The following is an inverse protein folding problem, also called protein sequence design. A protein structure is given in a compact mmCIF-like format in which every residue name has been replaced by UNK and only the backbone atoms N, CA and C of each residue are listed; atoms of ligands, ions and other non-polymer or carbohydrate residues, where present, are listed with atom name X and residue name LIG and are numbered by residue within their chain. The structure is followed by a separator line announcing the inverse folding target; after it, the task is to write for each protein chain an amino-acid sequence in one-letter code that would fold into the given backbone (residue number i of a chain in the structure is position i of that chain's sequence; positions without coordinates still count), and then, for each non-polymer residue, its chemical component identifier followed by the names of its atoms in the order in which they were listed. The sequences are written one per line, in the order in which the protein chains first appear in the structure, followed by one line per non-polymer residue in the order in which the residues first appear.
data_IF_006005389037
#
_entry.id   IF_006005389037
#
_cell.length_a   1.000
_cell.length_b   1.000
_cell.length_c   1.000
_cell.angle_alpha   90.00
_cell.angle_beta   90.00
_cell.angle_gamma   90.00
#
_symmetry.space_group_name_H-M   'P 1'
#
loop_
_entity.id
_entity.type
_entity.pdbx_description
1 polymer ?
#
# COMPACT_ATOMS: atom_id res chain seq x y z
N UNK A 1 18.53 21.67 -54.66
CA UNK A 1 19.35 21.07 -53.66
C UNK A 1 19.88 19.57 -53.62
N UNK A 2 21.10 19.61 -53.22
CA UNK A 2 22.11 18.33 -53.91
C UNK A 2 21.61 16.99 -52.94
N UNK A 3 22.19 15.93 -53.38
CA UNK A 3 21.21 14.73 -53.34
C UNK A 3 22.25 14.22 -51.66
N UNK A 4 23.14 14.55 -52.11
CA UNK A 4 24.34 14.80 -50.88
C UNK A 4 23.77 15.33 -49.66
N UNK A 5 23.77 16.29 -49.89
CA UNK A 5 23.10 17.37 -48.54
C UNK A 5 21.99 17.21 -48.01
N UNK A 6 20.76 16.17 -49.00
CA UNK A 6 19.48 15.92 -48.03
C UNK A 6 19.85 14.65 -47.39
N UNK A 7 20.99 14.13 -47.88
CA UNK A 7 21.62 12.48 -47.10
C UNK A 7 22.07 13.20 -46.14
N UNK A 8 22.97 14.13 -45.43
CA UNK A 8 23.75 14.87 -44.24
C UNK A 8 22.22 15.24 -43.60
N UNK A 9 21.40 15.97 -44.24
CA UNK A 9 20.24 16.24 -43.07
C UNK A 9 19.55 15.01 -42.46
N UNK A 10 19.07 14.09 -43.63
CA UNK A 10 18.67 12.72 -42.78
C UNK A 10 19.28 12.54 -41.84
N UNK A 11 21.13 12.11 -42.26
CA UNK A 11 21.54 11.27 -40.81
C UNK A 11 21.61 12.57 -39.44
N UNK A 12 21.72 13.68 -39.77
CA UNK A 12 21.92 14.51 -38.28
C UNK A 12 20.16 14.33 -38.09
N UNK A 13 19.64 14.25 -38.18
CA UNK A 13 18.13 14.15 -37.69
C UNK A 13 17.91 12.43 -37.20
N UNK A 14 18.18 11.69 -37.23
CA UNK A 14 18.26 10.40 -37.30
C UNK A 14 19.21 10.03 -36.11
N UNK A 15 20.71 11.12 -36.10
CA UNK A 15 21.47 11.15 -34.79
C UNK A 15 20.27 11.48 -33.94
N UNK A 16 20.02 13.00 -33.66
CA UNK A 16 19.46 13.50 -32.49
C UNK A 16 18.20 12.99 -32.45
N UNK A 17 17.58 12.42 -32.79
CA UNK A 17 16.42 11.15 -32.52
C UNK A 17 17.35 10.03 -31.41
N UNK A 18 18.25 9.43 -32.05
CA UNK A 18 18.93 8.12 -31.17
C UNK A 18 19.45 9.05 -29.82
N UNK A 19 19.88 10.31 -29.67
CA UNK A 19 20.42 10.24 -28.58
C UNK A 19 19.36 11.46 -27.71
N UNK A 20 18.06 11.37 -28.36
CA UNK A 20 16.60 11.80 -27.80
C UNK A 20 16.19 11.09 -26.90
N UNK A 21 16.45 9.49 -27.48
CA UNK A 21 15.90 8.28 -26.95
C UNK A 21 17.02 7.73 -25.77
N UNK A 22 18.04 7.68 -25.43
CA UNK A 22 18.93 7.86 -24.39
C UNK A 22 18.75 8.19 -23.47
N UNK A 23 17.66 9.76 -23.09
CA UNK A 23 17.60 10.29 -22.35
C UNK A 23 16.35 9.76 -21.50
N UNK A 24 15.58 8.40 -21.87
CA UNK A 24 14.43 8.38 -21.70
C UNK A 24 14.74 6.89 -20.44
N UNK A 25 16.19 6.76 -20.66
CA UNK A 25 16.51 5.17 -19.70
C UNK A 25 15.95 6.00 -18.20
N UNK A 26 14.52 6.40 -17.65
CA UNK A 26 14.55 6.05 -16.14
C UNK A 26 15.26 4.88 -15.50
N UNK A 27 16.23 5.20 -15.01
CA UNK A 27 17.34 3.88 -13.88
C UNK A 27 15.60 2.87 -13.58
N UNK A 28 15.53 1.76 -13.95
CA UNK A 28 15.02 0.94 -13.30
C UNK A 28 15.67 0.65 -11.66
N UNK A 29 15.50 1.74 -10.39
CA UNK A 29 16.14 1.61 -9.58
C UNK A 29 15.29 0.16 -8.79
N UNK A 30 15.90 -0.90 -8.68
CA UNK A 30 15.39 -1.71 -7.81
C UNK A 30 15.20 -1.14 -6.45
N UNK A 31 13.99 -1.43 -5.83
CA UNK A 31 12.95 -1.49 -4.69
C UNK A 31 13.93 -1.77 -3.65
N UNK A 32 14.97 -1.12 -2.87
CA UNK A 32 15.67 -1.52 -1.87
C UNK A 32 14.97 -2.49 -1.00
N UNK A 33 14.54 -3.51 -0.94
CA UNK A 33 13.83 -4.25 -0.01
C UNK A 33 14.79 -4.17 1.13
N UNK A 34 13.75 -4.07 2.57
CA UNK A 34 14.47 -3.87 4.24
C UNK A 34 14.54 -5.11 4.26
N UNK A 35 15.36 -5.62 5.70
CA UNK A 35 14.92 -6.68 5.82
C UNK A 35 14.58 -7.21 6.86
N UNK A 36 13.80 -6.29 7.57
CA UNK A 36 12.61 -6.56 8.19
C UNK A 36 11.48 -5.81 7.20
N UNK A 37 10.30 -6.28 6.67
CA UNK A 37 9.17 -5.92 5.91
C UNK A 37 8.20 -6.59 6.31
N UNK A 38 6.45 -5.94 6.85
CA UNK A 38 6.15 -6.74 7.47
C UNK A 38 4.35 -6.01 7.20
N UNK A 39 4.12 -6.88 5.70
CA UNK A 39 2.67 -6.26 5.27
C UNK A 39 1.64 -6.75 5.88
N UNK A 40 0.54 -5.51 6.52
CA UNK A 40 -0.98 -6.27 6.90
C UNK A 40 -2.07 -5.73 6.05
N UNK A 41 -3.25 -6.89 5.61
CA UNK A 41 -3.95 -6.23 5.13
C UNK A 41 -5.36 -7.17 5.82
N UNK A 42 -5.92 -5.45 6.19
CA UNK A 42 -6.32 -4.77 5.87
C UNK A 42 -5.20 -3.64 6.29
N UNK A 43 -4.70 -2.97 5.89
CA UNK A 43 -3.85 -1.69 6.51
C UNK A 43 -4.73 -0.52 7.48
N UNK A 44 -5.50 -0.70 7.53
CA UNK A 44 -6.40 0.66 8.06
C UNK A 44 -7.43 0.81 8.89
N UNK A 45 -8.20 -0.03 8.55
CA UNK A 45 -9.34 -0.95 9.77
C UNK A 45 -9.59 -1.49 9.32
N UNK A 46 -9.53 -2.72 10.68
CA UNK A 46 -9.92 -4.01 10.78
C UNK A 46 -10.90 -4.39 11.22
N UNK A 47 -12.05 -3.48 12.35
CA UNK A 47 -13.44 -3.60 12.57
C UNK A 47 -14.05 -2.43 12.20
N UNK A 48 -15.17 -2.43 11.58
CA UNK A 48 -16.28 -1.07 11.73
C UNK A 48 -17.35 -1.60 12.36
N UNK A 49 -17.65 -1.74 13.44
CA UNK A 49 -19.01 -2.26 14.81
C UNK A 49 -19.73 -0.78 15.12
N UNK A 50 -20.95 -1.04 14.82
CA UNK A 50 -21.97 -0.21 14.97
C UNK A 50 -23.15 -0.76 15.51
N UNK A 51 -23.70 0.15 17.00
CA UNK A 51 -24.73 -0.57 17.45
C UNK A 51 -24.52 -2.08 17.96
N UNK A 52 -23.37 -2.22 18.52
CA UNK A 52 -23.33 -3.55 19.13
C UNK A 52 -24.09 -3.74 20.34
N UNK A 53 -24.90 -4.72 20.62
CA UNK A 53 -25.58 -4.88 21.97
C UNK A 53 -24.69 -5.80 22.51
N UNK A 54 -25.26 -6.03 24.36
CA UNK A 54 -24.96 -6.89 25.10
C UNK A 54 -24.70 -8.66 24.60
N UNK A 55 -23.79 -9.25 24.15
CA UNK A 55 -24.51 -10.47 24.07
C UNK A 55 -23.73 -10.42 21.89
N UNK A 56 -23.49 -9.15 21.66
CA UNK A 56 -22.95 -9.56 19.81
C UNK A 56 -21.46 -9.82 19.76
N UNK A 57 -21.22 -9.82 19.04
CA UNK A 57 -20.24 -10.44 18.48
C UNK A 57 -19.75 -9.64 16.98
N UNK A 58 -18.39 -9.44 16.70
CA UNK A 58 -17.78 -9.00 15.73
C UNK A 58 -16.36 -9.68 14.75
N UNK A 59 -16.52 -10.91 14.01
CA UNK A 59 -15.27 -11.44 13.81
C UNK A 59 -14.34 -10.45 12.37
N UNK A 60 -13.18 -10.37 12.36
CA UNK A 60 -12.71 -10.29 11.21
C UNK A 60 -11.43 -10.84 10.87
N UNK A 61 -10.61 -10.78 10.03
CA UNK A 61 -9.13 -11.49 9.62
C UNK A 61 -8.66 -10.97 9.20
N UNK A 62 -7.33 -10.39 9.57
CA UNK A 62 -5.92 -9.91 8.86
C UNK A 62 -4.67 -10.83 8.62
N UNK A 63 -4.76 -10.90 7.28
CA UNK A 63 -3.11 -11.30 6.32
C UNK A 63 -2.23 -10.72 6.94
N UNK A 64 -1.12 -11.20 7.67
CA UNK A 64 0.42 -11.03 8.05
C UNK A 64 1.42 -11.66 7.30
N UNK A 65 2.05 -10.74 6.43
CA UNK A 65 3.26 -10.99 5.19
C UNK A 65 4.02 -10.75 5.60
N UNK A 66 5.02 -11.28 5.44
CA UNK A 66 6.75 -11.06 5.69
C UNK A 66 6.91 -10.75 3.92
N UNK A 67 7.15 -9.50 3.94
CA UNK A 67 7.79 -8.61 2.23
C UNK A 67 9.41 -8.77 2.58
N UNK A 68 10.25 -9.09 3.46
CA UNK A 68 11.20 -8.63 3.55
C UNK A 68 12.18 -9.34 3.06
N UNK A 69 13.73 -9.58 3.44
CA UNK A 69 14.64 -10.29 2.69
C UNK A 69 15.18 -11.62 3.94
N UNK A 70 14.74 -11.54 4.95
CA UNK A 70 14.76 -12.22 6.41
C UNK A 70 13.96 -12.84 7.02
N UNK A 71 13.58 -13.98 7.61
CA UNK A 71 12.55 -14.37 8.80
C UNK A 71 12.52 -13.40 9.89
N UNK A 72 11.27 -13.36 10.01
CA UNK A 72 10.67 -12.09 11.53
C UNK A 72 10.55 -12.96 12.21
N UNK A 73 10.02 -12.25 13.19
CA UNK A 73 9.48 -12.65 13.81
C UNK A 73 8.55 -11.65 14.84
N UNK A 74 7.09 -11.92 14.95
CA UNK A 74 5.94 -10.80 15.21
C UNK A 74 5.54 -10.90 16.55
N UNK A 75 5.20 -10.07 17.10
CA UNK A 75 4.05 -9.93 18.10
C UNK A 75 3.05 -9.12 18.04
N UNK A 76 2.00 -9.14 18.86
CA UNK A 76 0.49 -8.10 19.03
C UNK A 76 0.55 -7.76 20.27
N UNK A 77 -0.30 -6.70 20.03
CA UNK A 77 -1.01 -5.82 21.27
C UNK A 77 -1.92 -4.95 20.84
N UNK A 78 -3.04 -4.57 21.89
CA UNK A 78 -3.71 -3.72 21.42
C UNK A 78 -3.80 -2.34 22.58
N UNK A 79 -3.96 -1.45 21.96
CA UNK A 79 -4.71 0.02 22.60
C UNK A 79 -5.52 1.15 22.49
N UNK A 80 -5.78 1.67 23.48
CA UNK A 80 -6.82 2.46 22.98
C UNK A 80 -6.56 3.78 22.46
N UNK A 81 -6.79 4.02 21.68
CA UNK A 81 -6.35 5.58 20.47
C UNK A 81 -7.21 6.45 20.73
N UNK A 82 -8.40 6.57 21.28
CA UNK A 82 -9.79 7.47 21.54
C UNK A 82 -11.24 6.86 22.01
N UNK A 83 -11.44 7.51 22.30
CA UNK A 83 -13.11 7.10 23.04
C UNK A 83 -12.96 6.86 24.87
N UNK A 84 -14.06 5.88 24.78
CA UNK A 84 -14.31 5.28 26.46
C UNK A 84 -13.12 4.01 26.75
N UNK A 85 -12.25 4.41 27.41
CA UNK A 85 -11.26 3.33 28.19
C UNK A 85 -12.28 2.88 28.88
N UNK A 86 -13.06 2.51 29.55
CA UNK A 86 -13.96 1.81 30.19
C UNK A 86 -15.07 0.38 28.88
N UNK A 87 -15.39 1.37 27.87
CA UNK A 87 -15.63 0.18 27.21
C UNK A 87 -14.58 -0.88 26.53
N UNK A 88 -13.55 -0.08 26.22
CA UNK A 88 -12.34 -0.87 25.61
C UNK A 88 -11.92 -1.99 26.81
N UNK A 89 -11.65 -1.41 28.32
CA UNK A 89 -11.38 -2.91 29.34
C UNK A 89 -12.42 -3.56 29.51
N UNK A 90 -13.71 -3.68 28.73
CA UNK A 90 -15.14 -4.42 29.11
C UNK A 90 -14.84 -5.54 28.22
N UNK A 91 -14.65 -4.87 26.62
CA UNK A 91 -14.83 -5.65 25.31
C UNK A 91 -13.73 -6.85 25.64
N UNK A 92 -14.53 -7.68 24.83
CA UNK A 92 -13.19 -9.16 24.95
C UNK A 92 -12.61 -9.44 23.45
N UNK A 93 -11.87 -10.17 23.73
CA UNK A 93 -11.69 -10.43 22.30
C UNK A 93 -10.58 -11.80 22.23
N UNK A 94 -10.76 -12.78 20.94
CA UNK A 94 -10.37 -13.67 20.59
C UNK A 94 -9.77 -13.77 19.45
N UNK A 95 -8.24 -14.67 19.70
CA UNK A 95 -7.30 -14.11 18.63
C UNK A 95 -7.26 -15.79 17.76
N UNK A 96 -7.89 -16.33 16.61
CA UNK A 96 -7.22 -17.42 16.21
C UNK A 96 -6.63 -17.55 15.26
N UNK A 97 -5.53 -18.39 14.66
CA UNK A 97 -5.37 -18.91 13.34
C UNK A 97 -5.43 -20.33 13.26
N UNK A 98 -6.93 -20.34 12.37
CA UNK A 98 -7.98 -21.52 11.69
C UNK A 98 -8.74 -22.19 13.36
N UNK A 99 -8.36 -22.77 13.43
CA UNK A 99 -8.92 -23.56 14.34
C UNK A 99 -8.49 -23.49 15.88
N UNK A 100 -6.69 -22.85 16.05
CA UNK A 100 -6.14 -22.69 16.99
C UNK A 100 -6.43 -21.47 17.85
N UNK A 101 -6.27 -21.73 19.12
CA UNK A 101 -6.77 -20.54 19.60
C UNK A 101 -5.75 -20.03 20.23
N UNK A 102 -5.01 -18.45 20.23
CA UNK A 102 -4.17 -18.21 20.70
C UNK A 102 -4.49 -17.12 21.36
N UNK A 103 -5.13 -16.51 21.62
CA UNK A 103 -5.51 -15.46 22.80
C UNK A 103 -6.92 -15.80 23.26
N UNK A 104 -7.56 -15.29 24.28
CA UNK A 104 -8.54 -15.15 24.83
C UNK A 104 -9.00 -14.38 26.14
N UNK A 105 -9.30 -12.93 26.07
CA UNK A 105 -9.27 -12.25 26.76
C UNK A 105 -9.96 -11.01 27.36
N UNK A 106 -9.95 -9.99 27.59
CA UNK A 106 -9.82 -8.51 27.34
C UNK A 106 -9.13 -7.81 26.59
N UNK A 107 -9.36 -6.83 25.99
CA UNK A 107 -8.86 -5.95 24.76
C UNK A 107 -7.40 -5.49 26.07
N UNK A 108 -8.14 -5.05 26.78
CA UNK A 108 -7.12 -4.24 27.82
C UNK A 108 -5.94 -4.90 28.11
N UNK A 109 -5.65 -6.54 27.92
CA UNK A 109 -4.65 -7.35 28.64
C UNK A 109 -4.18 -7.79 27.27
N UNK A 110 -4.66 -7.54 26.10
CA UNK A 110 -4.00 -7.92 24.94
C UNK A 110 -2.50 -6.95 25.50
N UNK A 111 -1.56 -7.23 25.80
CA UNK A 111 -0.42 -6.11 25.62
C UNK A 111 0.79 -7.19 25.04
N UNK A 112 0.74 -7.83 25.13
CA UNK A 112 1.51 -8.86 24.25
C UNK A 112 1.47 -10.33 24.15
N UNK A 113 0.79 -10.70 23.18
CA UNK A 113 0.66 -12.51 22.45
C UNK A 113 2.55 -12.98 22.65
N UNK A 114 2.23 -14.10 22.32
CA UNK A 114 3.14 -14.70 22.12
C UNK A 114 4.02 -14.57 20.73
N UNK A 115 5.21 -14.91 20.71
CA UNK A 115 5.67 -14.49 19.67
C UNK A 115 6.00 -14.99 18.17
N UNK A 116 5.46 -14.84 17.27
CA UNK A 116 5.20 -15.90 16.15
C UNK A 116 6.60 -15.33 15.25
N UNK A 117 7.11 -16.92 14.70
CA UNK A 117 7.99 -16.45 13.28
C UNK A 117 7.48 -16.46 12.46
N UNK A 118 7.56 -15.54 11.27
CA UNK A 118 7.24 -15.88 10.15
C UNK A 118 8.08 -15.85 9.01
N UNK A 119 8.22 -16.96 8.00
CA UNK A 119 9.32 -16.81 7.38
C UNK A 119 9.26 -16.42 5.76
N UNK A 120 10.57 -15.74 5.50
CA UNK A 120 10.56 -15.19 4.11
C UNK A 120 9.25 -15.33 3.17
N UNK A 121 8.50 -14.33 2.37
CA UNK A 121 7.26 -14.51 1.49
C UNK A 121 6.30 -15.39 2.20
N UNK A 122 6.36 -16.07 3.23
CA UNK A 122 4.92 -16.26 4.57
C UNK A 122 4.43 -15.34 4.71
N UNK A 123 2.68 -15.88 4.81
CA UNK A 123 1.63 -14.95 5.13
C UNK A 123 0.87 -16.11 6.63
N UNK A 124 0.61 -15.23 7.51
CA UNK A 124 -0.21 -15.91 8.12
C UNK A 124 -1.49 -15.18 8.39
N UNK A 125 -2.79 -15.53 8.53
CA UNK A 125 -4.30 -15.38 8.51
C UNK A 125 -4.49 -15.38 9.99
N UNK A 126 -5.14 -14.68 10.80
CA UNK A 126 -5.50 -14.34 11.95
C UNK A 126 -6.83 -13.94 12.35
N UNK A 127 -7.71 -14.58 12.51
CA UNK A 127 -9.15 -14.20 12.53
C UNK A 127 -9.20 -13.82 14.48
N UNK A 128 -9.58 -12.03 14.20
CA UNK A 128 -9.90 -11.65 15.88
C UNK A 128 -11.37 -11.60 15.43
N UNK A 129 -11.64 -12.02 16.54
CA UNK A 129 -13.63 -11.94 16.96
C UNK A 129 -13.35 -11.26 18.28
N UNK A 130 -14.51 -9.59 18.39
CA UNK A 130 -14.85 -8.91 19.37
C UNK A 130 -16.06 -9.25 19.90
N UNK A 131 -16.03 -9.26 21.41
CA UNK A 131 -17.37 -10.00 21.84
C UNK A 131 -17.61 -8.98 23.30
N UNK A 132 -19.04 -8.45 22.82
CA UNK A 132 -19.78 -7.52 24.24
C UNK A 132 -20.40 -8.54 24.92
N UNK A 133 -19.34 -8.30 26.22
CA UNK A 133 -19.96 -9.33 27.56
C UNK A 133 -21.67 -8.88 27.59
N UNK A 134 -22.22 -10.02 27.93
CA UNK A 134 -23.77 -10.23 28.10
C UNK A 134 -23.93 -9.28 29.51
N UNK A 135 -23.06 -9.26 30.29
CA UNK A 135 -23.38 -8.53 31.36
C UNK A 135 -23.28 -7.01 31.64
N UNK A 136 -22.67 -6.42 30.55
CA UNK A 136 -22.90 -5.10 30.49
C UNK A 136 -24.14 -4.01 30.40
N UNK A 137 -24.52 -3.57 31.08
CA UNK A 137 -24.99 -2.51 32.16
C UNK A 137 -25.50 -2.02 31.13
N UNK A 138 -26.62 -1.17 31.08
CA UNK A 138 -26.83 0.39 30.35
C UNK A 138 -25.98 1.25 30.48
N UNK A 139 -25.33 1.60 31.56
CA UNK A 139 -23.73 2.27 31.67
C UNK A 139 -22.60 2.42 30.38
N UNK A 140 -23.00 0.92 29.97
CA UNK A 140 -22.14 1.24 28.36
C UNK A 140 -22.79 1.97 27.62
N UNK A 141 -24.09 2.20 27.21
CA UNK A 141 -24.76 2.71 26.09
C UNK A 141 -24.61 4.02 25.33
N UNK A 142 -24.40 4.43 24.39
CA UNK A 142 -24.39 5.16 23.75
C UNK A 142 -22.18 5.54 24.09
N UNK A 143 -21.58 4.24 24.79
CA UNK A 143 -20.24 4.70 24.36
C UNK A 143 -19.58 4.17 23.50
N UNK A 144 -18.15 4.93 22.81
CA UNK A 144 -17.77 4.84 21.85
C UNK A 144 -15.90 4.41 22.12
N UNK A 145 -15.75 3.32 21.79
CA UNK A 145 -14.22 3.42 21.67
C UNK A 145 -13.40 3.08 20.37
N UNK A 146 -11.99 3.74 20.44
CA UNK A 146 -11.32 3.34 18.91
C UNK A 146 -9.88 2.43 19.78
N UNK A 147 -10.17 1.62 18.83
CA UNK A 147 -8.71 0.52 19.66
C UNK A 147 -7.77 0.37 18.33
N UNK A 148 -6.73 0.43 18.10
CA UNK A 148 -5.46 0.32 17.17
C UNK A 148 -5.06 -1.19 18.20
N UNK A 149 -4.72 -2.21 17.13
CA UNK A 149 -3.95 -3.23 17.23
C UNK A 149 -2.69 -2.90 16.42
N UNK A 150 -1.29 -3.31 17.21
CA UNK A 150 -0.09 -3.03 17.18
C UNK A 150 0.96 -4.26 16.85
N UNK A 151 0.95 -4.58 15.30
CA UNK A 151 2.18 -5.68 15.04
C UNK A 151 3.63 -5.23 15.16
N UNK A 152 4.41 -5.82 16.03
CA UNK A 152 5.67 -5.50 16.23
C UNK A 152 6.37 -6.74 15.37
N UNK A 153 7.54 -6.25 14.43
CA UNK A 153 8.21 -7.11 14.24
C UNK A 153 9.90 -6.98 14.08
N UNK A 154 10.28 -7.96 15.03
CA UNK A 154 11.90 -8.16 14.74
C UNK A 154 12.70 -9.44 14.48
N UNK A 155 14.08 -9.08 14.41
CA UNK A 155 14.64 -10.55 14.13
C UNK A 155 14.67 -11.83 15.07
N UNK A 156 13.95 -12.81 14.75
CA UNK A 156 13.99 -13.89 15.77
C UNK A 156 15.07 -14.26 16.45
N UNK A 157 16.35 -13.60 16.66
CA UNK A 157 17.63 -13.39 17.21
C UNK A 157 17.40 -12.26 18.38
N UNK A 158 17.38 -11.52 18.39
CA UNK A 158 17.14 -10.48 19.29
C UNK A 158 17.81 -9.04 18.85
N UNK A 159 18.93 -9.40 17.66
CA UNK A 159 19.67 -8.65 17.58
C UNK A 159 19.55 -6.88 17.14
N UNK A 160 18.37 -6.86 16.21
CA UNK A 160 17.50 -6.42 15.20
C UNK A 160 16.61 -5.18 15.77
N UNK A 161 16.99 -3.78 14.71
CA UNK A 161 15.89 -2.77 15.13
C UNK A 161 14.77 -3.38 14.72
N UNK A 162 13.42 -3.43 15.33
CA UNK A 162 12.22 -3.46 15.48
C UNK A 162 11.43 -2.85 14.80
N UNK A 163 10.19 -3.09 13.56
CA UNK A 163 9.66 -1.99 13.26
C UNK A 163 7.98 -2.75 13.32
N UNK A 164 7.48 -1.52 13.56
CA UNK A 164 5.63 -1.06 14.26
C UNK A 164 5.46 -0.83 13.21
N UNK A 165 4.28 -1.67 12.83
CA UNK A 165 3.05 -1.80 11.89
C UNK A 165 1.66 -1.03 12.10
N UNK A 166 1.34 -0.09 11.90
CA UNK A 166 -0.30 -0.31 13.15
C UNK A 166 -1.53 -0.33 11.87
N UNK A 167 -2.27 -1.53 12.57
CA UNK A 167 -3.67 -1.56 11.67
C UNK A 167 -4.81 -1.12 13.05
N UNK A 168 -4.85 -0.19 12.23
CA UNK A 168 -6.94 0.34 12.22
C UNK A 168 -7.36 1.20 13.37
N UNK A 169 -8.28 1.95 13.09
CA UNK A 169 -9.46 2.15 14.40
C UNK A 169 -10.95 2.19 13.84
N UNK A 170 -11.62 1.89 14.62
CA UNK A 170 -13.16 1.81 14.52
C UNK A 170 -13.42 3.21 14.33
N UNK A 171 -13.57 3.56 13.48
CA UNK A 171 -14.27 5.50 13.09
C UNK A 171 -15.76 5.46 12.44
N UNK A 172 -16.50 6.19 12.64
CA UNK A 172 -17.57 6.61 12.38
C UNK A 172 -17.49 8.07 11.85
N UNK A 173 -17.83 8.16 10.48
CA UNK A 173 -18.28 9.49 9.76
C UNK A 173 -17.36 10.21 9.32
N UNK A 174 -17.13 10.95 8.12
CA UNK A 174 -16.27 11.52 7.36
C UNK A 174 -15.05 12.36 7.30
N UNK A 175 -13.87 12.36 6.74
CA UNK A 175 -13.01 13.14 6.88
C UNK A 175 -12.64 13.99 6.08
N UNK A 176 -13.16 15.32 6.78
CA UNK A 176 -12.69 16.54 5.94
C UNK A 176 -11.47 16.60 6.11
N UNK A 177 -10.46 16.95 5.62
CA UNK A 177 -9.15 18.11 5.30
C UNK A 177 -7.67 17.09 5.34
N UNK A 178 -7.74 16.02 4.16
CA UNK A 178 -6.39 15.68 3.75
C UNK A 178 -5.75 16.35 2.33
N UNK A 179 -4.68 16.62 2.57
CA UNK A 179 -4.01 17.09 1.10
C UNK A 179 -3.64 15.83 1.08
N UNK A 180 -4.31 15.29 -0.30
CA UNK A 180 -3.76 13.95 -0.90
C UNK A 180 -3.25 14.28 -1.55
N UNK A 181 -2.11 14.61 -2.27
CA UNK A 181 -1.39 14.14 -3.05
C UNK A 181 -1.16 13.14 -3.79
N UNK A 182 -2.21 12.39 -4.43
CA UNK A 182 -1.99 11.17 -5.01
C UNK A 182 -0.79 11.03 -5.99
N UNK A 183 -0.72 9.71 -5.81
CA UNK A 183 1.24 9.76 -6.54
C UNK A 183 0.52 9.29 -8.19
N UNK A 184 1.17 10.58 -9.24
CA UNK A 184 1.27 10.80 -10.26
C UNK A 184 1.32 9.89 -11.20
N UNK A 185 0.89 8.97 -11.50
CA UNK A 185 1.02 7.70 -12.18
C UNK A 185 1.06 8.31 -13.68
N UNK A 186 0.48 9.48 -14.09
CA UNK A 186 0.44 9.34 -15.82
C UNK A 186 0.52 10.52 -16.15
N UNK A 187 1.90 11.54 -15.79
CA UNK A 187 2.42 12.82 -16.20
C UNK A 187 3.60 12.89 -16.93
N UNK A 188 4.33 10.65 -17.19
CA UNK A 188 5.06 10.47 -17.93
C UNK A 188 4.95 10.03 -19.33
N UNK A 189 3.81 9.37 -19.53
CA UNK A 189 3.22 8.17 -21.04
C UNK A 189 2.73 9.73 -21.53
N UNK A 190 2.57 10.68 -21.67
CA UNK A 190 2.12 11.93 -22.06
C UNK A 190 2.95 12.37 -23.50
N UNK A 191 4.63 12.42 -22.63
CA UNK A 191 5.43 12.69 -23.81
C UNK A 191 6.06 12.05 -25.07
N UNK A 192 5.95 10.67 -24.78
CA UNK A 192 5.66 9.67 -25.87
C UNK A 192 4.85 9.45 -27.07
N UNK A 193 3.33 9.93 -26.94
CA UNK A 193 2.48 10.55 -27.85
C UNK A 193 2.70 11.69 -28.37
N UNK A 194 3.14 12.83 -27.75
CA UNK A 194 3.64 13.97 -28.54
C UNK A 194 4.85 14.19 -29.29
N UNK A 195 5.61 12.95 -29.24
CA UNK A 195 6.48 12.78 -30.44
C UNK A 195 6.53 11.75 -31.30
N UNK A 196 5.72 10.81 -30.87
CA UNK A 196 5.18 10.56 -32.31
C UNK A 196 4.04 10.69 -33.03
N UNK A 197 3.19 11.74 -32.58
CA UNK A 197 2.73 12.67 -33.39
C UNK A 197 3.17 13.74 -34.14
N UNK A 198 4.74 14.32 -33.77
CA UNK A 198 5.78 15.25 -34.14
C UNK A 198 6.45 14.31 -35.72
N UNK A 199 6.75 13.19 -35.33
CA UNK A 199 7.18 12.24 -36.49
C UNK A 199 6.34 11.84 -37.34
N UNK A 200 5.33 11.88 -37.50
CA UNK A 200 4.36 11.24 -38.52
C UNK A 200 3.88 13.01 -39.09
N UNK A 201 3.89 14.24 -38.17
CA UNK A 201 3.96 15.36 -39.28
C UNK A 201 5.18 15.69 -39.97
N UNK A 202 6.00 15.50 -39.75
CA UNK A 202 7.30 15.56 -39.96
C UNK A 202 7.19 14.89 -41.27
N UNK A 203 7.27 13.39 -41.37
CA UNK A 203 6.91 12.31 -42.32
C UNK A 203 6.44 13.30 -43.39
N UNK A 204 5.31 13.52 -42.90
CA UNK A 204 4.08 13.85 -43.87
C UNK A 204 4.23 15.44 -44.50
N UNK A 205 4.95 15.96 -44.21
CA UNK A 205 5.94 17.54 -44.32
C UNK A 205 6.78 16.93 -45.75
N UNK A 206 7.49 16.31 -45.44
CA UNK A 206 8.96 16.03 -46.03
C UNK A 206 8.24 15.03 -47.42
N UNK A 207 7.04 14.33 -47.21
CA UNK A 207 6.35 13.52 -48.50
C UNK A 207 5.77 14.65 -50.13
N UNK A 208 5.29 15.37 -48.75
CA UNK A 208 4.52 16.22 -49.91
C UNK A 208 5.79 17.63 -50.23
N UNK A 209 6.58 17.60 -49.51
CA UNK A 209 7.88 18.26 -50.45
C UNK A 209 8.49 17.54 -51.59
N UNK A 210 8.78 16.14 -51.40
CA UNK A 210 9.38 15.31 -52.13
C UNK A 210 8.38 15.93 -53.71
N UNK A 211 6.85 14.92 -53.66
CA UNK A 211 5.80 15.56 -54.48
C UNK A 211 6.41 16.51 -55.01
N UNK A 212 5.83 17.68 -54.26
CA UNK A 212 6.00 19.22 -55.08
C UNK A 212 6.96 19.25 -56.06
N UNK A 213 8.33 18.60 -55.59
CA UNK A 213 9.97 18.83 -56.63
C UNK A 213 9.64 17.80 -57.28
N UNK A 214 9.11 16.19 -57.32
CA UNK A 214 8.84 15.51 -58.54
C UNK A 214 7.51 15.74 -59.75
N UNK A 215 6.83 16.94 -59.38
CA UNK A 215 5.53 17.16 -60.14
C UNK A 215 5.29 19.13 -60.41
N UNK A 216 6.79 19.72 -60.23
CA UNK A 216 7.23 20.74 -60.51
C UNK A 216 8.54 20.80 -61.90
N UNK A 217 7.60 20.18 -63.10
CA UNK A 217 8.40 19.89 -64.53
C UNK A 217 7.84 20.57 -65.32
N UNK A 218 7.64 22.10 -65.41
CA UNK A 218 7.18 22.48 -66.51
C UNK A 218 8.19 24.06 -66.16
#
# INVERSE_FOLDING_TARGET
MNKKWLFIMSACLILIVFIGMTKNIDGVYAEERQEIDISLDPKEVLFHATNMKPGDWANRSIRISNEGTKKLSYSIKSEVSEGSTKLYEALKVTVKDKQKLLYEGSLKELQSMEKRTLAIGKMDELIYTVYVPKELGNEYQGLQTIVKFIFYAEEPNGDGVGTENETGSIQTQPPTNSNWQLPRTGAQQSSLILIGIGLVGFGFYFYKRYMQMKYRKD
#
